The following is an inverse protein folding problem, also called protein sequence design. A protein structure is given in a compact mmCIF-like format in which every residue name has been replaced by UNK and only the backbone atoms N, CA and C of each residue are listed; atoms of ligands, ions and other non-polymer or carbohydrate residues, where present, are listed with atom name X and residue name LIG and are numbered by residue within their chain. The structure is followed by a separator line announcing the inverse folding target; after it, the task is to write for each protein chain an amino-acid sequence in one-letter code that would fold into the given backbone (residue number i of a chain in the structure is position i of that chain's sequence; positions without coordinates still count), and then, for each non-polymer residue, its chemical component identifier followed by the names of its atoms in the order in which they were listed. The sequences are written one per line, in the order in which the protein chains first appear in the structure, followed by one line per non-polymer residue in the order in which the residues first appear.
data_IF_217919970453
#
_entry.id   IF_217919970453
#
_cell.length_a   1.000
_cell.length_b   1.000
_cell.length_c   1.000
_cell.angle_alpha   90.00
_cell.angle_beta   90.00
_cell.angle_gamma   90.00
#
_symmetry.space_group_name_H-M   'P 1'
#
loop_
_entity.id
_entity.type
_entity.pdbx_description
1 polymer ?
#
# COMPACT_ATOMS: atom_id res chain seq x y z
N UNK A 1 -68.73 -14.33 6.37
CA UNK A 1 -67.84 -14.55 4.56
C UNK A 1 -66.72 -13.31 4.69
N UNK A 2 -65.35 -13.69 4.77
CA UNK A 2 -64.15 -13.22 4.14
C UNK A 2 -64.16 -12.39 3.35
N UNK A 3 -62.74 -11.21 3.24
CA UNK A 3 -62.15 -11.33 1.97
C UNK A 3 -60.38 -10.78 3.06
N UNK A 4 -59.73 -11.87 2.88
CA UNK A 4 -58.09 -11.78 3.35
C UNK A 4 -57.58 -10.28 1.96
N UNK A 5 -57.29 -9.72 2.75
CA UNK A 5 -56.09 -8.78 1.96
C UNK A 5 -54.68 -9.24 1.99
N UNK A 6 -54.36 -9.57 0.30
CA UNK A 6 -53.24 -10.71 0.47
C UNK A 6 -52.70 -9.86 0.32
N UNK A 7 -50.99 -10.48 1.79
CA UNK A 7 -49.44 -9.58 1.69
C UNK A 7 -48.54 -10.40 0.63
N UNK A 8 -48.72 -9.49 -0.67
CA UNK A 8 -48.11 -9.72 -1.90
C UNK A 8 -46.92 -8.31 -2.07
N UNK A 9 -46.59 -7.65 -1.60
CA UNK A 9 -45.30 -6.74 -1.96
C UNK A 9 -44.19 -7.15 -1.77
N UNK A 10 -43.79 -7.66 -0.62
CA UNK A 10 -42.58 -8.01 -0.11
C UNK A 10 -41.71 -9.26 -0.49
N UNK A 11 -42.28 -10.17 -1.36
CA UNK A 11 -41.81 -11.16 -2.06
C UNK A 11 -41.63 -11.03 -3.17
N UNK A 12 -42.29 -9.97 -3.65
CA UNK A 12 -42.01 -9.02 -5.33
C UNK A 12 -40.61 -8.29 -5.08
N UNK A 13 -40.31 -7.54 -4.07
CA UNK A 13 -39.38 -6.63 -3.69
C UNK A 13 -37.77 -7.81 -3.42
N UNK A 14 -38.20 -8.33 -3.09
CA UNK A 14 -36.83 -9.43 -2.78
C UNK A 14 -36.53 -9.99 -4.16
N UNK A 15 -37.71 -10.64 -4.55
CA UNK A 15 -37.76 -11.02 -6.16
C UNK A 15 -36.81 -10.32 -6.71
N UNK A 16 -37.16 -8.83 -7.38
CA UNK A 16 -36.65 -7.97 -8.03
C UNK A 16 -34.80 -7.55 -7.81
N UNK A 17 -34.30 -7.91 -6.43
CA UNK A 17 -33.46 -7.33 -6.09
C UNK A 17 -32.64 -8.51 -6.04
N UNK A 18 -32.89 -9.83 -5.84
CA UNK A 18 -32.03 -11.14 -5.73
C UNK A 18 -32.64 -11.83 -7.41
N UNK A 19 -33.30 -12.04 -7.89
CA UNK A 19 -33.06 -12.30 -9.30
C UNK A 19 -31.97 -12.38 -9.98
N UNK A 20 -31.39 -11.13 -10.38
CA UNK A 20 -30.36 -10.62 -10.78
C UNK A 20 -28.74 -11.40 -10.79
N UNK A 21 -28.53 -11.76 -9.00
CA UNK A 21 -27.92 -12.38 -8.54
C UNK A 21 -27.90 -14.13 -8.80
N UNK A 22 -28.84 -14.14 -8.50
CA UNK A 22 -29.57 -16.04 -8.73
C UNK A 22 -29.24 -16.27 -10.26
N UNK A 23 -29.47 -15.42 -10.99
CA UNK A 23 -29.05 -15.70 -13.00
C UNK A 23 -27.62 -15.28 -13.26
N UNK A 24 -26.86 -14.65 -11.85
CA UNK A 24 -25.48 -14.56 -12.55
C UNK A 24 -24.72 -15.48 -11.69
N UNK A 25 -25.49 -16.43 -10.39
CA UNK A 25 -25.31 -17.77 -10.20
C UNK A 25 -25.03 -19.20 -10.77
N UNK A 26 -26.02 -19.42 -11.71
CA UNK A 26 -26.56 -20.09 -12.75
C UNK A 26 -25.54 -20.00 -14.02
N UNK A 27 -25.32 -18.87 -13.86
CA UNK A 27 -24.27 -19.01 -15.15
C UNK A 27 -22.69 -19.07 -15.20
N UNK A 28 -22.29 -18.54 -13.49
CA UNK A 28 -20.93 -19.16 -13.49
C UNK A 28 -20.99 -20.61 -13.39
N UNK A 29 -21.90 -21.30 -12.66
CA UNK A 29 -21.73 -22.50 -12.34
C UNK A 29 -22.32 -23.47 -13.86
N UNK A 30 -22.48 -22.73 -14.56
CA UNK A 30 -22.87 -23.25 -15.91
C UNK A 30 -21.16 -23.22 -17.01
N UNK A 31 -20.66 -21.67 -16.80
CA UNK A 31 -19.82 -21.84 -17.41
C UNK A 31 -18.53 -22.78 -16.32
N UNK A 32 -18.46 -22.91 -14.89
CA UNK A 32 -17.26 -23.94 -14.83
C UNK A 32 -17.69 -25.27 -15.51
N UNK A 33 -18.67 -25.99 -15.72
CA UNK A 33 -19.05 -27.04 -15.95
C UNK A 33 -19.05 -26.74 -17.63
N UNK A 34 -18.67 -26.06 -18.31
CA UNK A 34 -18.38 -26.08 -19.73
C UNK A 34 -16.85 -25.81 -19.94
N UNK A 35 -16.05 -25.91 -19.15
CA UNK A 35 -14.45 -25.56 -18.77
C UNK A 35 -13.75 -27.01 -18.87
N UNK A 36 -14.47 -28.13 -18.13
CA UNK A 36 -14.16 -29.02 -17.80
C UNK A 36 -14.02 -30.04 -19.02
N UNK A 37 -13.72 -29.52 -20.38
CA UNK A 37 -13.42 -30.83 -21.59
C UNK A 37 -12.43 -30.12 -22.44
N UNK A 38 -11.30 -30.82 -22.39
CA UNK A 38 -10.42 -30.57 -23.61
C UNK A 38 -10.51 -31.58 -25.19
N UNK A 39 -10.56 -30.70 -25.96
CA UNK A 39 -10.55 -31.39 -27.34
C UNK A 39 -9.22 -31.12 -28.36
N UNK A 40 -9.01 -31.99 -28.81
CA UNK A 40 -7.54 -31.44 -29.31
C UNK A 40 -7.40 -31.49 -31.14
N UNK A 41 -6.51 -30.73 -31.65
CA UNK A 41 -5.51 -30.55 -32.61
C UNK A 41 -6.03 -29.28 -33.26
N UNK A 42 -4.53 -29.04 -34.11
CA UNK A 42 -4.75 -28.31 -35.15
C UNK A 42 -3.68 -27.26 -35.95
N UNK A 43 -3.30 -27.87 -36.32
CA UNK A 43 -1.49 -27.33 -36.99
C UNK A 43 -2.42 -26.57 -38.26
N UNK A 44 -1.54 -25.63 -38.61
CA UNK A 44 -0.99 -25.01 -39.97
C UNK A 44 -0.27 -23.88 -39.97
N UNK A 45 0.85 -23.07 -40.87
CA UNK A 45 1.52 -22.79 -41.55
C UNK A 45 0.90 -21.12 -41.71
N UNK A 46 2.09 -20.53 -41.61
CA UNK A 46 3.46 -19.35 -42.13
C UNK A 46 3.66 -18.77 -43.43
N UNK A 47 3.56 -17.82 -42.86
CA UNK A 47 4.02 -16.82 -43.74
C UNK A 47 5.15 -15.87 -43.25
N UNK A 48 6.30 -15.58 -44.59
CA UNK A 48 7.42 -14.93 -43.89
C UNK A 48 7.12 -13.71 -44.86
N UNK A 49 7.75 -12.57 -44.54
CA UNK A 49 8.03 -11.08 -45.36
C UNK A 49 9.03 -9.85 -44.38
N UNK A 50 10.09 -10.12 -44.60
CA UNK A 50 11.03 -9.11 -44.52
C UNK A 50 10.31 -7.54 -44.83
N UNK A 51 10.41 -6.43 -44.36
CA UNK A 51 11.74 -5.64 -44.43
C UNK A 51 11.55 -4.74 -43.31
N UNK A 52 13.25 -3.67 -43.36
CA UNK A 52 13.67 -2.86 -42.85
C UNK A 52 12.90 -1.34 -42.72
N UNK A 53 12.67 -1.54 -41.79
CA UNK A 53 12.72 -0.27 -40.88
C UNK A 53 12.87 0.43 -39.29
N UNK A 54 13.57 0.69 -38.76
CA UNK A 54 13.76 0.84 -37.58
C UNK A 54 12.37 1.88 -36.82
N UNK A 55 11.70 1.56 -35.53
CA UNK A 55 11.09 2.54 -35.40
C UNK A 55 12.03 2.63 -33.83
N UNK A 56 11.80 4.06 -33.72
CA UNK A 56 11.67 5.02 -32.08
C UNK A 56 11.50 4.14 -30.52
N UNK A 57 12.84 4.48 -29.71
CA UNK A 57 12.81 3.86 -28.36
C UNK A 57 11.67 4.42 -27.63
N UNK A 58 10.76 5.30 -27.97
CA UNK A 58 9.19 5.24 -27.47
C UNK A 58 7.98 4.00 -27.61
N UNK A 59 8.15 3.60 -28.40
CA UNK A 59 7.50 2.41 -29.22
C UNK A 59 7.08 1.12 -28.41
N UNK A 60 8.56 0.69 -27.93
CA UNK A 60 9.09 -0.08 -26.96
C UNK A 60 8.41 -0.17 -25.92
N UNK A 61 8.22 1.04 -24.77
CA UNK A 61 7.78 1.59 -23.69
C UNK A 61 6.02 1.08 -23.50
N UNK A 62 5.59 1.60 -24.56
CA UNK A 62 4.15 1.51 -24.75
C UNK A 62 3.73 -0.08 -25.24
N UNK A 63 4.28 -0.86 -25.90
CA UNK A 63 4.07 -2.39 -26.50
C UNK A 63 3.99 -2.91 -24.49
N UNK A 64 4.91 -2.12 -23.29
CA UNK A 64 5.34 -3.20 -22.74
C UNK A 64 4.52 -2.84 -21.69
N UNK A 65 4.28 -1.84 -21.58
CA UNK A 65 2.84 -1.41 -20.72
C UNK A 65 1.30 -2.00 -21.24
N UNK A 66 1.62 -2.18 -22.37
CA UNK A 66 -0.34 -3.00 -23.11
C UNK A 66 0.31 -4.29 -22.69
N UNK A 67 1.31 -5.18 -22.75
CA UNK A 67 1.67 -6.57 -22.69
C UNK A 67 1.58 -6.96 -20.83
N UNK A 68 2.08 -5.84 -19.81
CA UNK A 68 1.69 -6.12 -19.09
C UNK A 68 0.33 -5.67 -18.53
N UNK A 69 -0.52 -5.09 -19.13
CA UNK A 69 -2.08 -5.09 -18.27
C UNK A 69 -2.48 -5.71 -18.87
N UNK A 70 -2.06 -6.95 -19.87
CA UNK A 70 -2.99 -8.46 -20.63
C UNK A 70 -2.52 -9.75 -19.41
N UNK A 71 -1.62 -9.64 -18.50
CA UNK A 71 -1.18 -10.77 -17.75
C UNK A 71 -1.10 -10.63 -16.13
N UNK A 72 -1.99 -9.51 -15.27
CA UNK A 72 -2.37 -9.36 -14.11
C UNK A 72 -3.54 -10.57 -13.95
N UNK A 73 -3.27 -11.90 -13.48
CA UNK A 73 -3.98 -12.68 -13.08
C UNK A 73 -5.05 -11.98 -12.21
N UNK A 74 -5.78 -11.99 -12.61
CA UNK A 74 -7.28 -12.02 -11.34
C UNK A 74 -7.24 -12.63 -9.77
N UNK A 75 -7.14 -11.69 -8.85
CA UNK A 75 -6.93 -11.86 -7.59
C UNK A 75 -8.53 -12.05 -7.16
N UNK A 76 -8.89 -13.61 -7.04
CA UNK A 76 -10.25 -13.98 -6.81
C UNK A 76 -9.75 -13.89 -5.49
N UNK A 77 -11.11 -12.92 -4.74
CA UNK A 77 -10.85 -13.41 -3.36
C UNK A 77 -12.19 -14.40 -2.88
N UNK A 78 -11.33 -15.35 -3.36
CA UNK A 78 -12.29 -16.42 -2.53
C UNK A 78 -13.01 -16.59 -1.10
N UNK A 79 -13.53 -15.40 -0.66
CA UNK A 79 -14.21 -15.98 0.25
C UNK A 79 -15.40 -16.83 0.25
N UNK A 80 -14.70 -17.79 1.35
CA UNK A 80 -15.63 -19.45 1.27
C UNK A 80 -17.26 -19.14 1.08
N UNK A 81 -18.12 -19.70 0.48
CA UNK A 81 -19.12 -19.23 0.02
C UNK A 81 -20.67 -19.90 1.12
N UNK A 82 -19.81 -20.66 2.17
CA UNK A 82 -20.34 -20.73 3.53
C UNK A 82 -20.80 -19.04 4.05
N UNK A 83 -19.95 -18.67 4.55
CA UNK A 83 -19.87 -17.48 5.25
C UNK A 83 -20.56 -16.25 4.85
N UNK A 84 -20.61 -16.12 3.30
CA UNK A 84 -21.66 -15.62 2.89
C UNK A 84 -23.38 -15.84 3.02
N UNK A 85 -23.25 -17.02 2.93
CA UNK A 85 -24.66 -18.01 3.15
C UNK A 85 -24.87 -17.61 4.65
N UNK A 86 -23.95 -17.81 5.82
CA UNK A 86 -24.12 -17.52 6.81
C UNK A 86 -25.05 -16.51 7.45
N UNK A 87 -23.71 -15.26 6.70
CA UNK A 87 -24.38 -13.95 7.10
C UNK A 87 -25.92 -13.19 6.72
N UNK A 88 -25.93 -13.70 5.71
CA UNK A 88 -27.66 -13.82 4.85
C UNK A 88 -28.18 -14.28 5.93
N UNK A 89 -28.19 -15.70 6.49
CA UNK A 89 -29.24 -16.39 7.36
C UNK A 89 -29.36 -15.12 8.95
N UNK A 90 -28.25 -15.02 8.95
CA UNK A 90 -27.99 -14.40 10.22
C UNK A 90 -29.07 -12.99 10.17
N UNK A 91 -28.76 -12.23 9.01
CA UNK A 91 -29.37 -10.87 8.81
C UNK A 91 -31.04 -11.02 8.29
N UNK A 92 -31.31 -11.86 7.29
CA UNK A 92 -32.75 -12.64 7.51
C UNK A 92 -33.41 -13.20 8.69
N UNK A 93 -32.50 -13.63 9.55
CA UNK A 93 -33.62 -13.90 11.07
C UNK A 93 -33.54 -12.90 11.83
N UNK A 94 -32.32 -11.87 11.59
CA UNK A 94 -32.48 -10.39 12.55
C UNK A 94 -33.88 -9.96 11.45
N UNK A 95 -33.84 -9.42 10.61
CA UNK A 95 -35.16 -8.69 9.76
C UNK A 95 -36.47 -9.74 10.19
N UNK A 96 -37.00 -10.95 10.52
CA UNK A 96 -37.60 -11.50 10.85
C UNK A 96 -38.20 -11.73 12.32
N UNK A 97 -36.91 -11.51 12.92
CA UNK A 97 -36.89 -11.32 14.51
C UNK A 97 -37.77 -9.70 14.96
N UNK A 98 -36.85 -9.10 13.85
CA UNK A 98 -36.93 -7.54 14.75
C UNK A 98 -38.48 -6.64 14.25
N UNK A 99 -38.39 -6.17 15.80
CA UNK A 99 -39.68 -5.92 16.17
C UNK A 99 -39.93 -4.92 15.52
N UNK A 100 -41.35 -3.85 16.18
CA UNK A 100 -42.72 -3.27 15.43
C UNK A 100 -41.74 -1.91 15.03
N UNK A 101 -40.80 -1.23 15.23
CA UNK A 101 -39.43 -0.26 14.07
C UNK A 101 -39.56 -0.27 12.63
N UNK A 102 -39.41 -2.23 12.26
CA UNK A 102 -39.51 -2.21 10.98
C UNK A 102 -40.44 -2.15 10.45
N UNK A 103 -41.58 -2.01 10.35
CA UNK A 103 -43.13 -1.95 10.29
C UNK A 103 -43.23 -0.54 9.74
N UNK A 104 -42.86 0.21 10.71
CA UNK A 104 -42.21 2.12 11.25
C UNK A 104 -41.74 2.33 9.14
N UNK A 105 -40.53 1.81 9.51
CA UNK A 105 -39.73 2.13 8.72
C UNK A 105 -40.47 1.48 7.06
N UNK A 106 -40.99 0.41 7.46
CA UNK A 106 -42.07 -0.11 6.01
C UNK A 106 -42.74 0.93 5.40
N UNK A 107 -43.38 1.27 6.35
CA UNK A 107 -44.88 2.04 5.99
C UNK A 107 -44.07 3.72 5.64
N UNK A 108 -43.07 3.93 6.31
CA UNK A 108 -42.65 5.58 5.96
C UNK A 108 -42.01 4.90 4.20
N UNK A 109 -41.14 3.97 4.20
CA UNK A 109 -40.44 3.85 2.84
C UNK A 109 -41.48 3.35 1.88
N UNK A 110 -42.54 2.61 2.05
CA UNK A 110 -43.79 2.78 1.07
C UNK A 110 -44.30 4.16 0.59
N UNK A 111 -44.48 4.66 1.83
CA UNK A 111 -45.29 5.72 1.44
C UNK A 111 -44.30 6.92 0.50
N UNK A 112 -43.04 6.73 0.70
CA UNK A 112 -41.95 7.87 0.69
C UNK A 112 -41.85 7.46 -1.42
N UNK A 113 -42.09 5.90 -1.20
CA UNK A 113 -41.78 5.50 -2.66
C UNK A 113 -43.21 5.64 -3.55
N UNK A 114 -44.59 5.51 -2.91
CA UNK A 114 -45.91 6.02 -3.33
C UNK A 114 -45.95 6.77 -3.69
N UNK A 115 -45.67 8.33 -3.30
CA UNK A 115 -46.02 9.45 -3.28
C UNK A 115 -44.65 10.28 -4.43
N UNK A 116 -43.79 9.27 -4.89
CA UNK A 116 -43.08 9.56 -6.13
C UNK A 116 -43.66 9.44 -7.04
N UNK A 117 -43.73 10.41 -8.28
CA UNK A 117 -44.22 10.41 -9.80
C UNK A 117 -43.54 9.05 -10.23
N UNK A 118 -44.73 8.59 -11.13
CA UNK A 118 -44.44 7.30 -12.52
C UNK A 118 -43.11 7.83 -12.75
N UNK A 119 -42.60 8.82 -13.37
CA UNK A 119 -41.66 9.55 -14.22
C UNK A 119 -40.43 8.87 -13.24
N UNK A 120 -40.70 9.41 -11.72
CA UNK A 120 -39.69 9.44 -10.39
C UNK A 120 -39.17 7.94 -10.15
N UNK A 121 -40.34 7.18 -10.29
CA UNK A 121 -40.34 5.50 -9.76
C UNK A 121 -39.33 5.14 -10.63
N UNK A 122 -40.05 5.29 -12.29
CA UNK A 122 -39.19 4.73 -13.30
C UNK A 122 -37.76 5.20 -13.56
N UNK A 123 -37.55 6.45 -13.17
CA UNK A 123 -36.14 7.00 -13.38
C UNK A 123 -35.30 6.55 -12.37
N UNK A 124 -35.93 5.83 -11.09
CA UNK A 124 -34.80 5.61 -9.97
C UNK A 124 -34.82 3.79 -10.04
N UNK A 125 -36.61 3.04 -10.62
CA UNK A 125 -35.96 1.97 -11.27
C UNK A 125 -34.41 1.27 -12.04
N UNK A 126 -34.53 2.39 -12.99
CA UNK A 126 -33.30 2.40 -14.07
C UNK A 126 -32.17 3.09 -13.78
N UNK A 127 -31.88 3.89 -12.87
CA UNK A 127 -30.67 4.39 -12.02
C UNK A 127 -30.60 2.86 -10.90
N UNK A 128 -31.02 2.31 -10.23
CA UNK A 128 -30.78 1.25 -9.56
C UNK A 128 -30.82 0.23 -10.25
N UNK A 129 -30.90 -0.42 -11.26
CA UNK A 129 -31.04 -1.45 -12.49
C UNK A 129 -29.32 -0.78 -13.16
N UNK A 130 -29.36 0.26 -13.48
CA UNK A 130 -27.60 0.54 -13.78
C UNK A 130 -26.67 0.65 -13.37
N UNK A 131 -27.20 0.70 -11.72
CA UNK A 131 -25.71 0.60 -10.60
C UNK A 131 -25.74 -0.44 -10.28
N UNK A 132 -26.48 -1.66 -10.21
CA UNK A 132 -26.60 -3.16 -9.92
C UNK A 132 -26.00 -3.79 -11.31
N UNK A 133 -26.19 -3.41 -12.81
CA UNK A 133 -25.82 -3.98 -14.47
C UNK A 133 -24.20 -3.36 -14.17
N UNK A 134 -24.08 -2.11 -14.08
CA UNK A 134 -22.88 -1.63 -14.01
C UNK A 134 -21.60 -1.92 -13.35
N UNK A 135 -21.86 -2.82 -11.93
CA UNK A 135 -21.47 -2.96 -10.79
C UNK A 135 -20.40 -4.45 -11.46
N UNK A 136 -20.46 -4.64 -12.83
CA UNK A 136 -19.10 -5.62 -13.08
C UNK A 136 -17.72 -5.44 -12.61
N UNK A 137 -17.35 -4.32 -12.27
CA UNK A 137 -16.21 -4.28 -11.84
C UNK A 137 -15.27 -4.11 -10.64
N UNK A 138 -14.77 -5.27 -10.34
CA UNK A 138 -14.01 -5.32 -8.99
C UNK A 138 -13.41 -4.20 -8.48
N UNK A 139 -13.03 -3.20 -9.25
CA UNK A 139 -12.37 -1.76 -9.00
C UNK A 139 -13.02 -0.99 -8.19
N UNK A 140 -14.29 -1.21 -9.31
CA UNK A 140 -15.57 -0.09 -8.42
C UNK A 140 -15.26 -0.16 -6.93
N UNK A 141 -15.77 -1.81 -6.59
CA UNK A 141 -15.76 -1.97 -5.53
C UNK A 141 -14.56 -1.72 -4.65
N UNK A 142 -13.37 -1.41 -4.87
CA UNK A 142 -12.51 -1.03 -4.17
C UNK A 142 -12.18 0.00 -3.79
N UNK A 143 -12.68 1.45 -4.67
CA UNK A 143 -12.63 2.17 -4.90
C UNK A 143 -13.89 2.87 -3.70
N UNK A 144 -14.82 2.20 -3.98
CA UNK A 144 -16.21 2.81 -3.06
C UNK A 144 -15.69 2.12 -1.45
N UNK A 145 -15.56 0.69 -1.64
CA UNK A 145 -15.03 0.68 -0.02
C UNK A 145 -13.80 1.22 0.08
N UNK A 146 -12.62 1.48 -0.28
CA UNK A 146 -11.70 2.29 -0.52
C UNK A 146 -11.92 4.10 0.40
N UNK A 147 -13.33 4.65 -0.11
CA UNK A 147 -13.81 5.65 0.19
C UNK A 147 -14.39 5.60 1.63
N UNK A 148 -15.49 4.94 1.54
CA UNK A 148 -15.96 4.26 2.98
C UNK A 148 -14.66 4.13 3.97
N UNK A 149 -14.01 3.45 3.78
CA UNK A 149 -13.13 3.45 4.88
C UNK A 149 -12.09 4.44 5.78
N UNK A 150 -11.74 5.03 4.34
CA UNK A 150 -11.13 6.57 4.72
C UNK A 150 -12.13 7.26 5.42
N UNK A 151 -13.01 6.74 5.14
CA UNK A 151 -13.85 8.58 5.81
C UNK A 151 -14.27 7.77 7.29
N UNK A 152 -14.58 6.62 7.11
CA UNK A 152 -14.77 6.10 9.20
C UNK A 152 -13.36 5.65 9.73
N UNK A 153 -12.23 6.29 9.68
CA UNK A 153 -11.20 6.34 10.39
C UNK A 153 -10.27 5.12 10.40
N UNK A 154 -10.78 3.78 10.02
CA UNK A 154 -9.67 2.69 9.78
C UNK A 154 -8.61 3.31 9.21
N UNK A 155 -7.14 2.26 10.05
CA UNK A 155 -5.96 2.44 9.83
C UNK A 155 -6.05 2.08 7.92
N UNK A 156 -4.78 2.30 7.28
CA UNK A 156 -4.85 2.67 6.15
C UNK A 156 -4.67 0.83 5.74
N UNK A 157 -5.04 0.36 4.19
CA UNK A 157 -5.29 -1.06 4.28
C UNK A 157 -3.80 -0.94 3.60
N UNK A 158 -3.24 -0.69 2.97
CA UNK A 158 -1.49 -0.57 2.05
C UNK A 158 -0.66 0.44 2.71
N UNK A 159 0.31 0.27 3.49
CA UNK A 159 0.96 1.33 4.05
C UNK A 159 1.67 1.97 2.65
N UNK A 160 1.48 1.11 1.37
CA UNK A 160 2.11 2.99 0.41
C UNK A 160 0.87 2.66 -0.80
N UNK A 161 0.70 4.38 -0.89
CA UNK A 161 -0.29 4.73 -1.60
C UNK A 161 0.21 4.43 -3.06
N UNK A 162 -0.75 4.23 -4.47
CA UNK A 162 -0.51 4.06 -5.69
C UNK A 162 0.29 5.35 -6.45
N UNK A 163 0.58 6.17 -5.61
CA UNK A 163 1.69 7.25 -5.26
C UNK A 163 3.25 6.81 -5.38
N UNK A 164 3.31 5.84 -4.36
CA UNK A 164 4.50 5.55 -4.03
C UNK A 164 4.67 5.80 -2.82
N UNK A 165 4.32 6.85 -2.39
CA UNK A 165 4.05 7.95 -0.97
C UNK A 165 4.02 6.58 0.42
N UNK A 166 4.51 6.33 0.88
CA UNK A 166 4.35 5.50 2.38
C UNK A 166 3.83 6.76 3.36
N UNK A 167 2.46 5.70 4.25
CA UNK A 167 1.77 6.51 4.79
C UNK A 167 2.35 7.21 6.11
N UNK A 168 3.24 6.52 6.64
CA UNK A 168 4.02 7.48 7.82
C UNK A 168 4.08 8.83 7.64
N UNK A 169 4.31 9.50 6.01
CA UNK A 169 4.44 10.78 6.08
C UNK A 169 3.54 11.31 6.07
N UNK A 170 1.89 10.65 6.16
CA UNK A 170 1.31 11.56 6.65
C UNK A 170 0.74 12.32 8.03
N UNK A 171 1.65 11.65 8.97
CA UNK A 171 1.96 12.26 10.19
C UNK A 171 3.37 12.30 10.29
N UNK A 172 4.54 12.47 10.24
CA UNK A 172 5.67 12.38 10.43
C UNK A 172 6.19 13.12 9.24
N UNK A 173 6.13 14.88 9.33
CA UNK A 173 6.45 15.38 8.07
C UNK A 173 7.61 15.84 7.68
N UNK A 174 8.54 15.76 8.57
CA UNK A 174 9.70 16.52 8.58
C UNK A 174 10.47 14.86 7.76
N UNK A 175 10.92 15.46 6.68
CA UNK A 175 12.20 14.73 5.68
C UNK A 175 14.00 14.03 6.19
N UNK A 176 14.07 13.20 6.42
CA UNK A 176 15.17 12.74 6.68
C UNK A 176 15.64 11.46 5.96
N UNK A 177 16.87 10.96 5.88
CA UNK A 177 17.22 9.95 4.76
C UNK A 177 17.27 8.82 5.40
N UNK A 178 16.90 7.80 4.70
CA UNK A 178 16.46 5.95 5.02
C UNK A 178 17.84 5.93 4.04
N UNK A 179 18.24 4.59 4.28
CA UNK A 179 18.66 3.77 3.37
C UNK A 179 18.75 2.22 3.37
N UNK A 180 18.77 1.58 2.37
CA UNK A 180 18.48 0.26 2.27
C UNK A 180 19.74 -0.48 1.85
N UNK A 181 20.46 -1.90 2.06
CA UNK A 181 21.04 -2.55 1.35
C UNK A 181 20.43 -4.17 1.61
N UNK A 182 20.96 -4.34 0.64
CA UNK A 182 20.38 -5.70 -0.07
C UNK A 182 20.93 -6.33 -0.87
N UNK A 183 21.10 -7.92 -0.74
CA UNK A 183 22.01 -8.82 -1.65
C UNK A 183 21.34 -8.48 -2.77
N UNK A 184 22.42 -7.61 -4.39
CA UNK A 184 22.31 -7.85 -5.64
C UNK A 184 21.40 -8.84 -6.12
N UNK A 185 21.68 -10.26 -5.82
CA UNK A 185 20.72 -11.26 -5.84
C UNK A 185 20.86 -12.47 -5.36
N UNK A 186 19.83 -13.17 -5.39
CA UNK A 186 19.47 -14.05 -4.32
C UNK A 186 18.82 -15.10 -4.70
N UNK A 187 19.22 -16.62 -4.59
CA UNK A 187 18.88 -17.70 -4.98
C UNK A 187 17.31 -17.90 -4.30
N UNK A 188 16.50 -19.18 -4.61
CA UNK A 188 15.32 -19.05 -4.10
C UNK A 188 15.48 -20.32 -3.01
N UNK A 189 14.35 -20.18 -1.86
CA UNK A 189 14.35 -20.69 -0.93
C UNK A 189 15.49 -20.73 0.10
N UNK A 190 15.87 -19.19 0.00
CA UNK A 190 17.41 -18.63 0.59
C UNK A 190 16.75 -17.40 1.75
N UNK A 191 17.67 -17.82 3.08
CA UNK A 191 17.44 -16.93 4.66
C UNK A 191 18.57 -15.79 3.40
N UNK A 192 17.90 -14.73 3.50
CA UNK A 192 19.30 -13.32 3.21
C UNK A 192 18.94 -11.99 4.29
N UNK A 193 19.99 -11.11 4.26
CA UNK A 193 19.95 -9.98 5.27
C UNK A 193 19.41 -9.10 4.54
N UNK A 194 18.32 -7.94 4.72
CA UNK A 194 17.63 -6.89 4.41
C UNK A 194 18.48 -6.17 5.55
N UNK A 195 19.12 -4.74 5.37
CA UNK A 195 19.90 -3.85 5.92
C UNK A 195 19.18 -2.30 6.17
N UNK A 196 18.40 -2.16 7.03
CA UNK A 196 17.89 -0.82 7.14
C UNK A 196 18.43 0.32 8.31
N UNK A 197 19.04 1.00 7.31
CA UNK A 197 19.87 2.36 7.84
C UNK A 197 19.02 3.51 8.47
N UNK A 198 19.14 3.72 9.39
CA UNK A 198 17.87 5.17 9.99
C UNK A 198 19.31 6.33 10.52
N UNK A 199 20.22 6.78 9.72
CA UNK A 199 21.09 7.86 10.80
C UNK A 199 20.64 8.87 10.89
N UNK A 200 20.70 9.20 12.17
CA UNK A 200 20.60 10.03 13.30
C UNK A 200 22.19 10.64 14.33
N UNK A 201 21.53 11.96 14.31
CA UNK A 201 22.83 12.32 15.39
C UNK A 201 21.83 12.26 16.84
N UNK A 202 22.61 11.44 17.57
CA UNK A 202 22.53 10.60 18.57
C UNK A 202 22.80 11.31 20.47
N UNK A 203 22.95 12.57 19.48
CA UNK A 203 23.29 13.69 20.70
C UNK A 203 22.23 14.79 21.21
N UNK A 204 21.44 14.90 19.61
CA UNK A 204 19.95 15.27 19.77
C UNK A 204 19.00 14.95 20.45
N UNK A 205 18.09 15.84 21.42
CA UNK A 205 16.95 15.14 22.51
C UNK A 205 15.83 16.12 21.31
N UNK A 206 14.77 14.99 21.93
CA UNK A 206 13.42 15.37 21.01
C UNK A 206 11.98 16.16 22.62
N UNK A 207 11.61 16.41 22.54
CA UNK A 207 10.52 16.75 23.31
C UNK A 207 9.73 15.43 23.02
N UNK A 208 9.60 15.24 24.56
CA UNK A 208 8.66 14.06 24.94
C UNK A 208 7.08 14.23 25.08
N UNK A 209 6.14 13.53 25.31
CA UNK A 209 4.52 14.18 25.20
C UNK A 209 4.76 14.99 26.51
N UNK A 210 5.21 14.66 28.08
CA UNK A 210 5.44 16.15 29.21
C UNK A 210 6.10 16.79 29.03
N UNK A 211 6.61 17.62 27.58
CA UNK A 211 7.17 18.59 27.28
C UNK A 211 9.00 18.63 27.78
N UNK A 212 9.01 16.86 28.58
CA UNK A 212 11.13 17.58 28.69
C UNK A 212 11.94 17.02 27.18
N UNK A 213 12.69 17.16 27.45
CA UNK A 213 13.80 16.61 26.59
C UNK A 213 14.42 15.28 27.06
N UNK A 214 14.07 14.35 25.62
CA UNK A 214 14.27 12.75 25.97
C UNK A 214 15.46 12.15 24.49
N UNK A 215 15.09 10.74 24.64
CA UNK A 215 15.89 10.10 23.48
C UNK A 215 15.36 10.16 22.15
N UNK A 216 15.53 9.81 20.96
CA UNK A 216 14.22 9.18 20.13
C UNK A 216 14.81 7.59 19.59
N UNK A 217 13.31 7.24 19.61
CA UNK A 217 12.82 5.90 19.14
C UNK A 217 12.74 6.21 17.47
N UNK A 218 13.18 4.91 17.09
CA UNK A 218 13.34 4.53 15.37
C UNK A 218 12.07 3.27 15.08
N UNK A 219 11.93 3.32 13.94
CA UNK A 219 10.80 2.47 13.56
C UNK A 219 11.11 2.18 12.10
N UNK A 220 10.60 1.25 11.52
CA UNK A 220 10.25 0.99 9.99
C UNK A 220 9.34 -0.14 8.99
N UNK A 221 8.90 0.49 8.07
CA UNK A 221 8.09 -0.56 7.35
C UNK A 221 8.76 -0.70 6.24
N UNK A 222 9.20 -2.52 5.67
CA UNK A 222 9.71 -3.08 5.08
C UNK A 222 8.32 -3.40 3.86
N UNK A 223 8.29 -3.27 2.86
CA UNK A 223 7.82 -3.68 1.86
C UNK A 223 8.25 -4.46 0.72
N UNK A 224 7.70 -5.86 0.94
CA UNK A 224 8.89 -7.08 0.32
C UNK A 224 7.86 -6.99 -1.38
N UNK A 225 8.21 -8.33 -2.57
CA UNK A 225 7.29 -8.83 -3.08
C UNK A 225 6.82 -9.71 -2.53
N UNK A 226 5.85 -9.98 -3.45
CA UNK A 226 4.97 -11.44 -2.79
C UNK A 226 5.62 -12.73 -2.74
N UNK A 227 5.57 -13.49 -2.19
CA UNK A 227 6.04 -14.69 -1.62
C UNK A 227 7.06 -14.46 -0.46
N UNK A 228 7.92 -13.28 -0.56
CA UNK A 228 8.89 -12.67 0.63
C UNK A 228 8.26 -12.80 1.51
N UNK A 229 8.78 -13.58 2.91
CA UNK A 229 8.69 -13.39 4.28
C UNK A 229 9.86 -13.55 5.22
N UNK A 230 9.32 -12.95 6.60
CA UNK A 230 9.99 -12.90 7.14
C UNK A 230 10.53 -14.28 7.79
N UNK A 231 12.28 -14.55 7.80
CA UNK A 231 12.54 -16.44 7.99
C UNK A 231 12.05 -16.79 9.23
N UNK A 232 11.70 -18.50 9.11
CA UNK A 232 11.40 -18.45 10.36
C UNK A 232 12.11 -19.00 11.22
N UNK A 233 12.38 -18.93 12.45
CA UNK A 233 13.70 -18.55 13.78
C UNK A 233 13.87 -19.83 13.71
N UNK A 234 14.30 -21.08 13.20
CA UNK A 234 14.83 -22.27 13.15
C UNK A 234 15.95 -22.22 11.96
N UNK A 235 15.66 -21.41 10.46
CA UNK A 235 16.11 -21.16 9.68
C UNK A 235 17.26 -20.20 9.93
N UNK A 236 17.06 -19.23 10.70
CA UNK A 236 18.11 -18.01 11.18
C UNK A 236 19.35 -18.17 11.58
N UNK A 237 20.26 -18.07 10.91
CA UNK A 237 21.47 -18.29 11.31
C UNK A 237 21.92 -17.50 12.81
N UNK A 238 23.24 -18.38 13.51
CA UNK A 238 23.37 -17.46 15.26
C UNK A 238 23.90 -16.32 14.79
N UNK A 239 24.61 -16.19 13.21
CA UNK A 239 25.14 -14.75 13.43
C UNK A 239 24.13 -13.54 12.86
N UNK A 240 23.02 -13.48 11.84
CA UNK A 240 21.68 -13.01 11.59
C UNK A 240 21.20 -12.90 13.02
N UNK A 241 20.99 -13.55 13.91
CA UNK A 241 20.19 -13.30 15.32
C UNK A 241 21.09 -12.73 16.01
N UNK A 242 22.32 -12.75 16.49
CA UNK A 242 23.47 -11.40 16.98
C UNK A 242 22.83 -9.98 16.77
N UNK A 243 23.24 -10.44 15.43
CA UNK A 243 22.67 -8.89 14.70
C UNK A 243 21.54 -8.03 15.16
N UNK A 244 20.54 -8.77 15.08
CA UNK A 244 18.97 -8.61 15.32
C UNK A 244 18.51 -8.56 16.83
N UNK A 245 19.99 -8.95 17.86
CA UNK A 245 19.34 -8.59 19.21
C UNK A 245 18.15 -9.29 19.31
N UNK A 246 17.17 -8.38 20.57
CA UNK A 246 16.34 -8.64 21.05
C UNK A 246 14.99 -7.79 20.07
N UNK A 247 14.91 -7.87 18.58
CA UNK A 247 14.31 -7.53 17.56
C UNK A 247 13.10 -8.41 17.40
N UNK A 248 12.07 -7.90 17.56
CA UNK A 248 10.58 -8.41 16.99
C UNK A 248 9.83 -7.94 16.01
N UNK A 249 9.93 -8.54 14.99
CA UNK A 249 8.97 -7.64 13.43
C UNK A 249 7.63 -8.86 13.73
N UNK A 250 6.62 -7.74 13.16
CA UNK A 250 5.78 -8.27 13.08
C UNK A 250 5.06 -7.82 11.59
N UNK A 251 4.07 -8.57 10.57
CA UNK A 251 3.21 -8.50 10.01
C UNK A 251 3.05 -7.11 9.92
N UNK A 252 2.24 -6.37 8.70
CA UNK A 252 1.27 -5.36 8.93
C UNK A 252 0.08 -5.51 8.72
N UNK A 253 -0.35 -6.86 8.10
CA UNK A 253 -1.56 -7.44 8.14
C UNK A 253 -1.26 -9.37 8.51
N UNK A 254 -2.45 -9.64 9.10
CA UNK A 254 -2.22 -11.44 9.59
C UNK A 254 -1.96 -12.13 8.00
N UNK A 255 -2.90 -11.43 7.25
CA UNK A 255 -2.49 -11.92 5.58
C UNK A 255 -1.53 -11.44 4.69
N UNK A 256 -0.88 -10.42 5.27
CA UNK A 256 0.26 -9.95 4.56
C UNK A 256 1.37 -9.75 5.36
N UNK A 257 2.18 -11.16 4.44
CA UNK A 257 3.56 -11.55 5.41
C UNK A 257 4.69 -11.05 4.51
N UNK A 258 4.61 -10.55 3.36
CA UNK A 258 5.57 -9.46 2.81
C UNK A 258 5.68 -8.04 3.26
N UNK A 259 4.86 -7.92 4.34
CA UNK A 259 5.02 -6.19 4.77
C UNK A 259 5.36 -6.09 6.02
N UNK A 260 6.25 -6.21 6.43
CA UNK A 260 7.14 -6.20 7.54
C UNK A 260 6.97 -4.53 8.69
N UNK A 261 6.86 -4.70 9.76
CA UNK A 261 6.83 -3.47 10.74
C UNK A 261 7.43 -3.61 11.58
N UNK A 262 8.40 -2.86 12.29
CA UNK A 262 9.14 -2.86 13.62
C UNK A 262 8.76 -1.20 14.01
N UNK A 263 8.36 -0.81 15.36
CA UNK A 263 8.52 0.50 16.22
C UNK A 263 7.59 0.01 17.15
N UNK A 264 7.67 0.53 17.99
CA UNK A 264 8.99 1.49 18.44
C UNK A 264 10.25 0.73 19.18
N UNK A 265 11.73 1.05 18.60
CA UNK A 265 12.95 0.72 19.71
C UNK A 265 13.69 1.80 19.43
N UNK A 266 14.76 1.88 20.86
CA UNK A 266 15.15 2.70 21.18
C UNK A 266 16.15 3.01 20.08
N UNK A 267 16.64 4.48 19.61
CA UNK A 267 17.52 4.33 18.48
C UNK A 267 18.47 4.30 18.59
N UNK A 268 19.29 4.79 19.66
CA UNK A 268 20.45 4.61 19.75
C UNK A 268 21.21 3.40 20.01
N UNK A 269 20.65 2.44 20.27
CA UNK A 269 20.91 0.86 19.61
C UNK A 269 20.79 0.21 18.58
N UNK A 270 19.38 1.07 17.77
CA UNK A 270 18.92 -0.01 16.77
C UNK A 270 18.63 1.21 15.46
N UNK A 271 20.27 2.25 15.17
CA UNK A 271 19.91 3.02 13.85
C UNK A 271 20.08 2.29 12.84
N UNK A 272 20.62 0.63 12.82
CA UNK A 272 20.57 0.11 11.40
C UNK A 272 19.79 -1.08 12.19
N UNK A 273 19.19 -1.86 11.41
CA UNK A 273 17.71 -2.89 11.65
C UNK A 273 18.14 -3.71 10.61
N UNK A 274 18.65 -5.00 10.37
CA UNK A 274 18.41 -6.35 10.24
C UNK A 274 17.34 -6.86 9.97
N UNK A 275 16.71 -6.93 9.01
CA UNK A 275 15.69 -7.83 8.41
C UNK A 275 16.10 -9.10 8.05
N UNK A 276 15.50 -10.40 8.70
CA UNK A 276 15.80 -11.36 8.11
C UNK A 276 15.08 -12.38 7.15
N UNK A 277 15.08 -12.06 5.90
CA UNK A 277 14.09 -12.38 4.82
C UNK A 277 14.04 -13.36 4.38
N UNK A 278 13.45 -14.60 3.87
CA UNK A 278 13.01 -16.25 3.32
C UNK A 278 12.75 -15.57 1.73
N UNK A 279 13.65 -16.07 0.80
CA UNK A 279 13.04 -15.55 -0.52
C UNK A 279 12.04 -16.80 -0.79
N UNK A 280 10.87 -16.85 -1.63
CA UNK A 280 10.40 -17.64 -2.20
C UNK A 280 10.91 -19.10 -3.33
N UNK A 281 10.23 -20.08 -3.48
CA UNK A 281 10.71 -20.60 -4.88
C UNK A 281 9.79 -20.89 -5.38
N UNK A 282 10.14 -20.55 -6.62
CA UNK A 282 9.26 -20.73 -7.74
C UNK A 282 8.51 -21.99 -8.50
N UNK A 283 9.50 -22.91 -7.47
CA UNK A 283 9.25 -24.55 -8.32
C UNK A 283 8.21 -25.30 -7.67
N UNK A 284 7.64 -24.33 -5.99
CA UNK A 284 6.72 -24.88 -5.32
C UNK A 284 5.54 -23.73 -5.65
N UNK A 285 5.97 -22.50 -5.40
CA UNK A 285 4.80 -21.31 -5.65
C UNK A 285 4.84 -20.99 -7.03
N UNK A 286 4.01 -21.09 -8.24
CA UNK A 286 3.20 -20.98 -9.42
C UNK A 286 3.45 -19.41 -9.80
N UNK A 287 2.99 -18.71 -8.75
CA UNK A 287 2.63 -17.34 -8.82
C UNK A 287 3.66 -16.55 -8.62
N UNK A 288 5.30 -17.08 -8.28
CA UNK A 288 6.83 -16.82 -8.20
C UNK A 288 7.30 -16.73 -9.30
N UNK A 289 8.07 -16.17 -9.84
CA UNK A 289 8.68 -16.21 -11.51
C UNK A 289 10.37 -15.20 -10.88
N UNK A 290 10.88 -16.39 -11.79
CA UNK A 290 12.54 -15.46 -11.36
C UNK A 290 12.64 -14.33 -12.11
N UNK A 291 12.53 -13.36 -11.69
CA UNK A 291 12.25 -11.68 -11.94
C UNK A 291 13.30 -11.22 -11.05
N UNK A 292 13.76 -9.35 -11.65
CA UNK A 292 14.24 -8.59 -10.99
C UNK A 292 12.70 -7.95 -10.14
N UNK A 293 12.65 -7.79 -8.69
CA UNK A 293 11.62 -7.02 -7.75
C UNK A 293 12.13 -5.71 -6.67
N UNK A 294 11.15 -4.86 -6.83
CA UNK A 294 11.63 -3.97 -6.17
C UNK A 294 11.09 -4.05 -4.48
N UNK A 295 11.88 -3.57 -3.64
CA UNK A 295 11.62 -3.38 -2.74
C UNK A 295 11.44 -1.99 -1.93
N UNK A 296 10.46 -1.95 -1.27
CA UNK A 296 10.19 -0.50 -0.54
C UNK A 296 10.60 -0.23 1.06
N UNK A 297 11.13 0.63 1.42
CA UNK A 297 11.14 0.81 2.58
C UNK A 297 10.71 2.39 2.93
N UNK A 298 10.29 2.43 4.50
CA UNK A 298 9.92 3.86 5.16
C UNK A 298 10.71 3.26 6.65
N UNK A 299 10.97 4.64 6.99
CA UNK A 299 12.00 4.78 8.11
C UNK A 299 11.58 5.88 8.66
N UNK A 300 11.54 5.96 10.12
CA UNK A 300 10.94 7.29 11.11
C UNK A 300 12.07 7.45 12.44
N UNK A 301 12.32 8.63 12.59
CA UNK A 301 13.27 8.51 13.78
C UNK A 301 12.54 9.83 14.82
N UNK A 302 12.44 9.59 15.69
CA UNK A 302 11.65 10.59 16.75
C UNK A 302 9.85 10.57 16.35
N UNK A 303 9.34 11.39 17.37
CA UNK A 303 7.67 11.69 17.13
C UNK A 303 7.24 12.17 15.96
N UNK A 304 5.91 12.08 15.55
CA UNK A 304 4.93 12.42 14.55
C UNK A 304 4.67 13.95 15.46
N UNK A 305 3.77 14.87 14.49
CA UNK A 305 3.09 15.81 14.33
C UNK A 305 2.03 15.93 14.57
N UNK A 306 1.60 14.95 14.25
CA UNK A 306 -0.32 15.04 14.04
C UNK A 306 -0.80 13.54 14.55
N UNK A 307 -1.78 13.27 15.42
CA UNK A 307 -2.22 11.93 15.88
C UNK A 307 -3.40 11.49 15.04
N UNK A 308 -4.29 10.24 15.38
CA UNK A 308 -5.10 9.30 14.37
C UNK A 308 -6.06 10.46 14.64
N UNK A 309 -6.57 11.27 15.09
CA UNK A 309 -7.35 11.98 15.46
C UNK A 309 -7.89 13.04 14.78
N UNK A 310 -6.57 13.51 14.13
CA UNK A 310 -6.00 15.27 13.64
C UNK A 310 -5.15 15.82 14.27
N UNK A 311 -5.65 15.57 15.28
CA UNK A 311 -4.97 17.16 16.72
C UNK A 311 -3.56 16.58 16.67
N UNK A 312 -2.88 18.28 16.69
CA UNK A 312 -1.72 18.74 16.74
C UNK A 312 -0.70 17.70 17.89
N UNK A 313 0.50 17.37 18.05
CA UNK A 313 1.26 16.71 18.86
C UNK A 313 2.27 18.37 19.34
N UNK A 314 2.46 17.99 20.52
CA UNK A 314 3.68 18.87 21.13
C UNK A 314 4.87 18.76 20.27
N UNK A 315 4.78 18.23 19.18
CA UNK A 315 6.10 17.92 18.12
C UNK A 315 5.89 18.82 17.37
N UNK A 316 5.55 19.74 17.23
CA UNK A 316 5.20 20.57 15.91
C UNK A 316 4.81 21.79 16.12
N UNK A 317 4.54 23.03 14.86
CA UNK A 317 4.45 24.16 15.29
C UNK A 317 3.39 25.10 15.73
N UNK A 318 2.71 25.52 16.17
CA UNK A 318 1.85 26.23 16.78
C UNK A 318 1.95 27.76 16.48
N UNK A 319 0.68 27.67 15.39
CA UNK A 319 0.14 29.35 14.51
C UNK A 319 -0.92 29.88 15.06
N UNK A 320 -0.67 31.36 14.69
CA UNK A 320 -1.78 31.96 15.67
C UNK A 320 -3.28 32.03 14.73
N UNK A 321 -4.43 31.78 15.71
CA UNK A 321 -5.28 31.21 14.75
C UNK A 321 -6.03 32.75 14.41
N UNK A 322 -5.93 33.97 14.32
CA UNK A 322 -6.47 35.18 13.90
C UNK A 322 -5.08 36.20 13.88
N UNK A 323 -5.39 37.31 13.35
CA UNK A 323 -4.38 38.20 12.91
C UNK A 323 -4.84 38.93 14.32
N UNK A 324 -3.77 40.04 14.65
CA UNK A 324 -4.00 41.01 15.70
C UNK A 324 -3.34 41.25 16.69
N UNK A 325 -3.39 41.75 18.17
CA UNK A 325 -1.86 42.23 18.76
C UNK A 325 -2.21 40.85 20.20
N UNK A 326 -1.42 40.06 20.48
CA UNK A 326 -0.73 39.92 21.02
C UNK A 326 -1.30 40.64 22.68
N UNK A 327 -2.37 40.15 23.55
CA UNK A 327 -3.03 41.40 24.44
C UNK A 327 -2.26 40.40 25.88
N UNK A 328 -2.05 39.47 25.71
CA UNK A 328 -2.00 38.38 26.99
C UNK A 328 -1.21 36.86 27.01
N UNK A 329 -0.21 36.68 27.68
CA UNK A 329 0.78 35.29 27.34
C UNK A 329 0.72 34.73 28.82
N UNK A 330 -0.62 34.05 29.60
CA UNK A 330 -0.28 33.01 30.27
C UNK A 330 0.43 31.96 30.40
N UNK A 331 1.68 31.11 31.28
CA UNK A 331 2.29 30.39 31.15
C UNK A 331 1.42 29.10 32.28
N UNK A 332 0.87 28.28 32.04
CA UNK A 332 -0.01 27.00 32.89
C UNK A 332 1.09 26.07 33.72
N UNK A 333 0.55 25.82 35.04
CA UNK A 333 1.16 25.22 35.95
C UNK A 333 2.12 23.61 35.11
N UNK A 334 1.82 23.30 34.58
CA UNK A 334 1.93 21.94 33.91
C UNK A 334 2.82 22.44 32.53
N UNK A 335 3.00 23.34 32.49
CA UNK A 335 3.89 24.10 31.22
C UNK A 335 3.05 24.09 29.86
N UNK A 336 3.70 24.44 29.11
CA UNK A 336 3.08 25.63 28.07
C UNK A 336 2.20 27.10 27.90
N UNK A 337 1.73 27.53 27.29
CA UNK A 337 0.97 28.89 27.04
C UNK A 337 -0.77 29.02 26.89
N UNK A 338 -1.16 29.90 27.06
CA UNK A 338 -2.29 30.68 27.01
C UNK A 338 -2.05 31.83 26.12
N UNK A 339 -2.42 32.04 24.90
CA UNK A 339 -2.12 32.73 24.34
C UNK A 339 -3.13 34.01 23.93
N UNK A 340 -4.08 35.00 24.57
CA UNK A 340 -4.96 35.90 24.20
C UNK A 340 -4.57 36.81 23.16
N UNK A 341 -5.14 36.93 21.61
CA UNK A 341 -5.37 37.72 20.48
C UNK A 341 -6.39 38.99 20.45
N UNK A 342 -6.32 39.74 20.40
CA UNK A 342 -6.94 40.85 20.46
C UNK A 342 -7.05 41.30 18.57
N UNK A 343 -8.21 40.95 18.57
CA UNK A 343 -8.49 41.31 16.89
C UNK A 343 -8.59 42.90 17.01
N UNK A 344 -7.86 43.59 15.82
CA UNK A 344 -7.67 45.05 16.16
C UNK A 344 -8.71 45.76 14.80
N UNK A 345 -9.73 44.95 14.25
CA UNK A 345 -11.11 45.70 13.91
C UNK A 345 -12.37 45.62 14.58
N UNK A 346 -12.44 44.53 15.47
CA UNK A 346 -13.69 44.34 16.20
C UNK A 346 -13.74 43.59 17.62
N UNK A 347 -12.68 43.44 17.72
CA UNK A 347 -12.45 43.87 19.71
C UNK A 347 -12.43 42.28 20.03
N UNK A 348 -13.14 41.13 19.28
CA UNK A 348 -12.73 40.43 19.71
C UNK A 348 -12.01 39.51 19.78
N UNK A 349 -11.90 38.65 20.91
CA UNK A 349 -10.86 38.01 21.32
C UNK A 349 -10.21 36.61 21.27
N UNK A 350 -9.52 35.94 20.50
CA UNK A 350 -9.25 34.17 20.37
C UNK A 350 -7.90 33.96 21.62
N UNK A 351 -8.50 33.03 21.27
CA UNK A 351 -7.47 32.19 22.70
C UNK A 351 -7.08 31.10 22.07
N UNK A 352 -5.21 31.24 21.95
CA UNK A 352 -4.39 29.85 21.05
C UNK A 352 -3.88 29.30 22.86
N UNK A 353 -4.19 28.00 22.67
CA UNK A 353 -3.22 27.47 23.81
C UNK A 353 -2.54 26.43 23.38
N UNK A 354 -1.24 26.29 23.64
CA UNK A 354 0.18 25.67 23.39
C UNK A 354 0.83 24.60 24.64
N UNK A 355 0.15 23.85 23.72
CA UNK A 355 1.16 22.32 24.78
C UNK A 355 2.47 22.78 25.51
N UNK A 356 3.10 21.88 26.75
CA UNK A 356 4.20 22.31 26.66
C UNK A 356 5.17 21.15 25.82
N UNK A 357 6.25 22.13 25.41
CA UNK A 357 7.34 21.30 24.52
C UNK A 357 8.04 22.81 23.15
N UNK A 358 7.29 23.37 22.99
CA UNK A 358 7.31 24.71 21.73
C UNK A 358 7.98 25.35 22.35
N UNK A 359 8.97 26.16 21.86
CA UNK A 359 9.49 27.50 22.41
C UNK A 359 8.61 28.80 21.92
N UNK A 360 8.73 29.98 22.65
CA UNK A 360 7.49 31.07 22.36
C UNK A 360 8.63 31.74 21.26
N UNK A 361 8.06 32.65 20.52
CA UNK A 361 9.06 33.57 19.94
C UNK A 361 8.11 34.75 19.69
N UNK A 362 6.91 34.81 20.18
CA UNK A 362 6.13 35.91 20.31
C UNK A 362 6.30 36.88 21.67
N UNK A 363 5.90 38.26 21.59
CA UNK A 363 5.81 38.96 22.75
C UNK A 363 4.62 39.40 23.27
N UNK A 364 4.15 40.24 24.40
CA UNK A 364 2.71 40.79 24.55
C UNK A 364 3.30 42.02 24.01
N UNK A 365 2.02 42.59 23.37
CA UNK A 365 1.86 43.87 22.38
C UNK A 365 2.79 44.07 21.34
N UNK A 366 2.90 42.60 20.59
CA UNK A 366 2.79 42.03 19.38
C UNK A 366 1.89 41.98 18.07
N UNK A 367 2.52 42.91 17.15
CA UNK A 367 1.23 42.25 16.09
C UNK A 367 1.55 41.55 15.29
N UNK A 368 0.86 40.23 15.09
CA UNK A 368 0.82 39.22 14.63
C UNK A 368 -0.49 39.39 13.70
N UNK A 369 0.16 38.13 12.04
CA UNK A 369 -0.92 38.14 10.86
C UNK A 369 -1.46 36.23 11.31
N UNK A 370 -2.54 36.55 10.98
CA UNK A 370 -3.00 34.75 10.76
C UNK A 370 -2.17 33.92 9.96
N UNK A 371 -1.85 32.99 10.62
CA UNK A 371 -0.93 31.65 10.12
C UNK A 371 0.70 31.72 11.13
N UNK A 372 0.99 32.90 11.46
CA UNK A 372 1.99 33.46 11.30
C UNK A 372 2.15 32.69 12.97
N UNK A 373 3.53 31.65 12.68
CA UNK A 373 3.81 30.90 13.88
C UNK A 373 4.43 32.05 14.91
N UNK A 374 3.45 31.09 16.24
CA UNK A 374 3.99 31.67 17.75
C UNK A 374 4.79 30.48 18.31
N UNK A 375 5.54 29.93 17.96
CA UNK A 375 6.67 28.81 18.69
C UNK A 375 7.34 28.23 17.21
N UNK A 376 8.97 28.55 18.14
CA UNK A 376 9.76 27.71 17.11
C UNK A 376 9.40 25.62 17.04
N UNK A 377 10.11 25.29 16.00
CA UNK A 377 9.60 23.87 15.73
C UNK A 377 10.54 23.03 16.83
N UNK A 378 9.93 22.22 17.40
CA UNK A 378 11.17 21.74 18.37
C UNK A 378 11.21 19.85 17.49
N UNK A 379 10.54 19.45 16.33
CA UNK A 379 11.21 18.63 15.92
C UNK A 379 12.02 18.25 15.32
N UNK A 380 13.44 17.67 15.73
CA UNK A 380 14.53 16.97 15.48
C UNK A 380 14.47 15.80 14.95
N UNK A 381 13.37 15.07 14.72
CA UNK A 381 13.00 13.71 13.77
C UNK A 381 12.99 14.12 12.31
N UNK A 382 11.98 12.71 11.91
CA UNK A 382 11.76 12.59 10.54
C UNK A 382 11.78 10.96 9.90
N UNK A 383 11.07 11.22 9.06
CA UNK A 383 10.44 10.14 8.13
C UNK A 383 11.35 9.96 6.70
N UNK A 384 11.50 9.21 6.32
CA UNK A 384 12.57 9.17 4.84
C UNK A 384 11.73 7.26 4.06
N UNK A 385 12.17 7.16 2.99
CA UNK A 385 11.60 6.71 1.91
C UNK A 385 12.57 5.97 1.51
N UNK A 386 13.15 4.91 1.05
CA UNK A 386 14.84 4.00 0.25
C UNK A 386 13.73 3.08 -0.58
N UNK A 387 14.31 2.94 -1.42
CA UNK A 387 14.08 1.78 -2.72
C UNK A 387 15.05 1.05 -3.32
N UNK A 388 14.75 -0.33 -2.91
CA UNK A 388 15.87 -1.62 -3.64
C UNK A 388 15.66 -1.79 -4.54
N UNK A 389 16.20 -2.98 -5.29
CA UNK A 389 16.03 -4.17 -6.17
C UNK A 389 16.99 -5.26 -5.84
N UNK A 390 16.13 -6.63 -5.82
CA UNK A 390 16.51 -7.76 -5.40
C UNK A 390 16.21 -8.53 -6.69
N UNK A 391 17.04 -9.35 -7.12
CA UNK A 391 17.07 -10.50 -8.21
C UNK A 391 16.76 -11.99 -7.60
N UNK A 392 15.90 -12.33 -7.96
CA UNK A 392 15.21 -13.52 -7.75
C UNK A 392 15.91 -14.68 -8.90
N UNK A 393 16.94 -15.12 -8.31
CA UNK A 393 18.43 -15.43 -9.59
C UNK A 393 17.74 -17.80 -9.55
N UNK A 394 17.57 -17.63 -10.69
CA UNK A 394 17.84 -19.29 -11.33
C UNK A 394 19.31 -19.75 -11.20
N UNK A 395 19.96 -20.58 -10.60
CA UNK A 395 21.23 -21.36 -10.55
C UNK A 395 20.98 -21.85 -11.90
N UNK A 396 20.07 -22.36 -12.91
CA UNK A 396 20.44 -23.21 -13.97
C UNK A 396 20.55 -21.48 -14.89
N UNK A 397 20.23 -20.80 -15.06
CA UNK A 397 20.53 -19.57 -15.75
C UNK A 397 21.88 -19.30 -15.64
N UNK A 398 22.33 -19.13 -14.66
CA UNK A 398 24.25 -18.51 -14.13
C UNK A 398 24.79 -19.80 -15.02
N UNK A 399 24.66 -21.01 -14.65
CA UNK A 399 25.80 -22.64 -15.04
C UNK A 399 25.20 -22.34 -16.85
N UNK A 400 24.08 -21.95 -17.50
CA UNK A 400 23.84 -21.73 -18.68
C UNK A 400 24.90 -20.89 -19.50
N UNK A 401 24.31 -19.89 -18.80
CA UNK A 401 25.59 -18.35 -19.18
C UNK A 401 27.24 -18.58 -19.11
N UNK A 402 27.43 -19.42 -18.13
CA UNK A 402 28.80 -20.08 -17.47
C UNK A 402 29.45 -20.64 -19.02
N UNK A 403 28.67 -21.80 -19.56
CA UNK A 403 28.92 -22.66 -20.55
C UNK A 403 28.69 -21.94 -21.96
N UNK A 404 27.82 -20.48 -22.05
CA UNK A 404 27.86 -20.32 -22.86
C UNK A 404 28.98 -19.06 -23.13
N UNK A 405 29.77 -18.21 -22.23
CA UNK A 405 30.82 -17.55 -22.22
C UNK A 405 32.04 -18.85 -22.17
N UNK A 406 31.97 -19.90 -22.14
CA UNK A 406 33.74 -20.99 -21.67
C UNK A 406 33.22 -21.09 -23.77
N UNK A 407 31.97 -21.15 -24.23
CA UNK A 407 32.25 -21.61 -25.88
C UNK A 407 32.13 -20.44 -26.78
N UNK A 408 31.69 -18.79 -26.19
CA UNK A 408 32.71 -17.83 -27.08
C UNK A 408 33.96 -17.54 -26.53
N UNK A 409 34.68 -18.03 -25.48
CA UNK A 409 35.84 -17.54 -25.38
C UNK A 409 36.63 -19.07 -26.14
N UNK A 410 36.37 -20.65 -26.40
CA UNK A 410 36.71 -21.22 -27.21
C UNK A 410 36.46 -20.68 -28.79
N UNK A 411 35.59 -20.37 -29.35
CA UNK A 411 35.40 -20.01 -30.50
C UNK A 411 35.95 -18.96 -31.02
N UNK A 412 36.02 -17.61 -30.13
CA UNK A 412 37.18 -16.56 -30.38
C UNK A 412 38.60 -16.72 -30.70
N UNK A 413 39.39 -17.92 -29.89
CA UNK A 413 40.67 -18.54 -29.63
C UNK A 413 40.42 -19.24 -31.21
N UNK A 414 39.84 -20.19 -31.62
CA UNK A 414 39.99 -20.92 -32.73
C UNK A 414 39.74 -19.84 -33.97
N UNK A 415 38.72 -19.24 -33.63
CA UNK A 415 39.19 -17.96 -35.47
C UNK A 415 40.11 -17.06 -35.42
N UNK A 416 41.12 -16.85 -34.04
CA UNK A 416 42.18 -16.43 -34.24
C UNK A 416 43.25 -16.85 -34.67
N UNK A 417 43.33 -18.56 -34.30
CA UNK A 417 44.46 -19.57 -34.41
C UNK A 417 43.81 -19.86 -35.67
N UNK A 418 43.04 -19.90 -36.14
CA UNK A 418 42.68 -20.18 -37.90
C UNK A 418 43.03 -18.95 -39.29
N UNK A 419 42.93 -17.28 -38.27
CA UNK A 419 43.66 -16.72 -38.93
C UNK A 419 45.04 -16.47 -39.08
N UNK A 420 45.82 -16.71 -37.94
CA UNK A 420 47.11 -16.98 -37.89
C UNK A 420 47.74 -18.22 -38.75
N UNK A 421 46.66 -19.13 -38.70
CA UNK A 421 47.17 -20.43 -39.95
C UNK A 421 47.21 -20.14 -41.33
N UNK A 422 46.31 -19.02 -41.62
CA UNK A 422 45.66 -18.77 -43.03
C UNK A 422 46.45 -17.55 -43.20
N UNK A 423 47.43 -16.92 -42.36
CA UNK A 423 48.45 -15.39 -42.77
C UNK A 423 49.77 -16.51 -43.00
N UNK A 424 50.00 -17.74 -42.59
CA UNK A 424 51.11 -18.51 -43.18
C UNK A 424 50.65 -19.17 -44.04
N UNK A 425 50.20 -19.18 -44.91
CA UNK A 425 49.44 -19.75 -46.15
C UNK A 425 50.14 -18.50 -47.40
N UNK A 426 49.17 -17.29 -47.05
CA UNK A 426 49.39 -16.02 -47.84
C UNK A 426 51.24 -15.55 -47.67
N UNK A 427 51.46 -15.64 -46.67
CA UNK A 427 52.78 -15.39 -46.51
C UNK A 427 53.87 -16.38 -47.50
N UNK A 428 53.28 -17.57 -47.59
CA UNK A 428 53.97 -18.62 -48.18
C UNK A 428 53.59 -18.04 -49.85
N UNK A 429 52.23 -18.02 -50.56
CA UNK A 429 51.93 -17.72 -51.33
C UNK A 429 52.30 -16.35 -52.21
N UNK A 430 52.57 -15.49 -51.42
CA UNK A 430 52.94 -13.89 -51.51
C UNK A 430 51.69 -12.99 -52.57
N UNK A 431 50.19 -14.10 -52.07
CA UNK A 431 49.16 -13.38 -52.97
C UNK A 431 48.03 -13.93 -51.73
N UNK A 432 47.49 -12.06 -51.61
CA UNK A 432 47.07 -11.87 -50.29
C UNK A 432 45.48 -11.88 -50.61
#
# INVERSE_FOLDING_TARGET
MAKKKAFTPLLYLVSIVFLPWWISLLFQTSLESIRGTPLPRGNDQGILGDTSTKPSYRNSQRNNLINQDTKRGSYSYDFPLLDKYNCFIILSGYSILGNKELVILNSWAQEFLYNLSDTIKAFSLLLLTDLCIGFHSPHGWELMIGFVYKDFGFGYENPREATGRIVCANCHLANKPVDIEVPQAVLPDTVFEAVVRIPYDTQLKQVLANGKKGGLNVGAVLILPEGFELAPPDRISPEIKEKMGNLSFQSYRPNQKNILVISPVPGQKYSEITFPILSPDPATKKDIHFLKYPIYVGGNRGRGQIYPDGSKSNNTVYNATASGIVSKILRKEKGGYEITIADASDGRQVVDIIPPGPELLVSEGESIKLDQPLTSNPNVGGFGQGDAEIVLQDPLRVQGLLFFFAAVILAQIFLVLKKKQFEKVQLSEMNF
#
